data_IF_042370203477
#
_entry.id   IF_042370203477
#
_cell.length_a   1.000
_cell.length_b   1.000
_cell.length_c   1.000
_cell.angle_alpha   90.00
_cell.angle_beta   90.00
_cell.angle_gamma   90.00
#
_symmetry.space_group_name_H-M   'P 1'
#
loop_
_entity.id
_entity.type
_entity.pdbx_description
1 polymer ?
#
# COMPACT_ATOMS: atom_id res chain seq x y z
N UNK A 1 -5.50 8.00 31.65
CA UNK A 1 -5.64 6.53 31.14
C UNK A 1 -6.74 6.58 30.00
N UNK A 2 -5.81 6.92 28.71
CA UNK A 2 -6.83 6.12 27.83
C UNK A 2 -7.63 5.20 27.35
N UNK A 3 -8.81 4.77 27.62
CA UNK A 3 -9.11 3.68 27.51
C UNK A 3 -9.58 3.36 26.03
N UNK A 4 -9.59 2.46 25.35
CA UNK A 4 -9.33 2.11 24.20
C UNK A 4 -8.48 2.66 22.70
N UNK A 5 -7.22 1.91 23.31
CA UNK A 5 -5.81 2.27 22.54
C UNK A 5 -6.09 0.64 22.06
N UNK A 6 -6.75 0.41 20.68
CA UNK A 6 -6.94 -0.95 19.87
C UNK A 6 -5.40 -1.15 19.61
N UNK A 7 -4.74 -2.80 19.60
CA UNK A 7 -3.25 -3.20 19.40
C UNK A 7 -3.25 -2.85 18.08
N UNK A 8 -3.63 -2.73 17.37
CA UNK A 8 -3.50 -2.58 15.80
C UNK A 8 -4.36 -1.01 15.46
N UNK A 9 -3.75 -0.32 14.65
CA UNK A 9 -4.27 1.09 14.11
C UNK A 9 -5.02 0.39 12.59
N UNK A 10 -5.70 1.50 11.91
CA UNK A 10 -6.34 1.23 11.05
C UNK A 10 -5.94 0.24 9.99
N UNK A 11 -4.60 1.25 9.73
CA UNK A 11 -3.51 0.48 8.79
C UNK A 11 -3.35 -0.62 8.51
N UNK A 12 -3.25 -1.21 9.87
CA UNK A 12 -2.37 -2.18 10.09
C UNK A 12 -3.11 -3.37 10.00
N UNK A 13 -4.25 -3.10 10.53
CA UNK A 13 -5.86 -3.69 10.41
C UNK A 13 -6.30 -4.48 8.83
N UNK A 14 -5.97 -3.03 7.87
CA UNK A 14 -6.07 -3.08 6.27
C UNK A 14 -4.97 -3.62 6.20
N UNK A 15 -4.08 -3.81 6.30
CA UNK A 15 -2.76 -4.32 5.26
C UNK A 15 -3.03 -5.79 5.60
N UNK A 16 -3.58 -6.03 7.36
CA UNK A 16 -3.33 -8.10 7.57
C UNK A 16 -4.58 -8.43 6.98
N UNK A 17 -5.79 -7.83 6.72
CA UNK A 17 -6.80 -8.31 5.48
C UNK A 17 -6.65 -8.81 4.50
N UNK A 18 -5.59 -7.54 3.68
CA UNK A 18 -5.08 -7.79 2.37
C UNK A 18 -4.15 -8.95 2.03
N UNK A 19 -3.58 -9.92 3.22
CA UNK A 19 -2.56 -10.97 3.05
C UNK A 19 -3.22 -12.08 3.41
N UNK A 20 -2.54 -13.30 2.53
CA UNK A 20 -2.99 -14.61 3.13
C UNK A 20 -2.53 -14.95 4.05
N UNK A 21 -2.84 -16.27 4.09
CA UNK A 21 -2.05 -17.01 5.15
C UNK A 21 -0.83 -17.36 5.64
N UNK A 22 -0.58 -17.33 4.10
CA UNK A 22 1.14 -17.54 4.15
C UNK A 22 1.84 -16.16 4.41
N UNK A 23 0.77 -14.81 4.72
CA UNK A 23 1.56 -13.72 4.51
C UNK A 23 1.93 -13.12 2.99
N UNK A 24 1.78 -13.80 1.77
CA UNK A 24 1.71 -13.10 0.39
C UNK A 24 0.81 -12.05 0.51
N UNK A 25 1.52 -10.73 0.49
CA UNK A 25 0.90 -9.40 0.16
C UNK A 25 -0.21 -9.92 -0.89
N UNK A 26 -1.29 -9.06 -0.97
CA UNK A 26 -2.05 -8.88 -2.19
C UNK A 26 -1.52 -8.21 -3.71
N UNK A 27 -1.61 -8.85 -4.95
CA UNK A 27 -1.25 -8.79 -5.72
C UNK A 27 -0.65 -6.69 -6.54
N UNK A 28 -1.78 -6.03 -5.70
CA UNK A 28 -1.68 -4.77 -5.72
C UNK A 28 -1.33 -4.04 -4.60
N UNK A 29 -0.47 -4.87 -3.46
CA UNK A 29 0.07 -3.96 -2.31
C UNK A 29 1.06 -2.88 -2.47
N UNK A 30 1.92 -2.95 -3.51
CA UNK A 30 2.90 -2.05 -3.88
C UNK A 30 2.42 -1.11 -5.15
N UNK A 31 1.28 -0.71 -5.41
CA UNK A 31 0.72 0.27 -5.94
C UNK A 31 -0.03 1.45 -5.62
N UNK A 32 -0.27 2.30 -6.33
CA UNK A 32 -0.70 3.59 -5.94
C UNK A 32 -2.08 3.69 -5.25
N UNK A 33 -2.54 2.48 -5.75
CA UNK A 33 -4.45 1.97 -5.16
C UNK A 33 -4.16 1.89 -3.94
N UNK A 34 -3.21 0.91 -3.68
CA UNK A 34 -2.70 0.85 -2.28
C UNK A 34 -2.41 1.81 -1.17
N UNK A 35 -1.48 2.85 -1.75
CA UNK A 35 -1.50 3.96 -0.99
C UNK A 35 -2.28 4.95 -1.18
N UNK A 36 -3.49 5.25 -1.42
CA UNK A 36 -4.30 5.54 -1.80
C UNK A 36 -5.25 5.04 -0.27
N UNK A 37 -5.37 3.68 0.06
CA UNK A 37 -6.09 3.19 0.71
C UNK A 37 -5.37 3.05 2.49
N UNK A 38 -3.76 3.32 2.28
CA UNK A 38 -3.55 3.41 3.32
C UNK A 38 -4.09 5.02 3.87
N UNK A 39 -3.37 5.88 3.16
CA UNK A 39 -3.56 7.23 3.72
C UNK A 39 -4.92 7.54 3.72
N UNK A 40 -5.63 6.97 3.50
CA UNK A 40 -7.63 6.91 3.91
C UNK A 40 -7.19 6.38 5.48
N UNK A 41 -6.59 5.29 5.78
CA UNK A 41 -6.60 4.52 7.13
C UNK A 41 -5.99 5.30 8.03
N UNK A 42 -5.18 6.01 7.32
CA UNK A 42 -4.42 7.03 8.26
C UNK A 42 -4.86 8.44 8.79
N UNK A 43 -5.45 9.08 7.94
CA UNK A 43 -6.76 10.08 7.88
C UNK A 43 -7.87 9.23 8.91
N UNK A 44 -8.16 8.27 8.79
CA UNK A 44 -9.82 8.15 9.38
C UNK A 44 -9.03 7.46 10.96
N UNK A 45 -8.14 7.34 11.40
CA UNK A 45 -7.42 6.81 12.81
C UNK A 45 -7.22 8.12 13.16
N UNK A 46 -6.80 9.08 12.72
CA UNK A 46 -6.23 10.36 13.14
C UNK A 46 -7.91 11.33 13.72
N UNK A 47 -8.86 10.55 12.57
CA UNK A 47 -10.16 11.30 13.22
C UNK A 47 -11.07 10.36 14.33
N UNK A 48 -10.69 9.18 14.79
CA UNK A 48 -10.71 8.44 15.66
C UNK A 48 -10.40 9.33 16.57
N UNK A 49 -9.03 9.73 17.18
CA UNK A 49 -7.80 10.30 17.78
C UNK A 49 -8.64 11.75 18.41
N UNK A 50 -9.30 11.73 17.67
CA UNK A 50 -9.09 13.18 17.76
C UNK A 50 -8.54 14.63 17.44
N UNK A 51 -7.21 13.88 16.56
CA UNK A 51 -6.81 14.90 15.93
C UNK A 51 -6.86 15.60 15.05
N UNK A 52 -7.87 15.37 14.00
CA UNK A 52 -8.42 15.93 12.78
C UNK A 52 -10.55 15.40 13.23
N UNK A 53 -10.76 16.22 12.53
CA UNK A 53 -12.31 16.33 12.51
C UNK A 53 -12.45 16.33 10.80
N UNK A 54 -13.70 16.07 10.42
CA UNK A 54 -13.96 16.23 9.08
C UNK A 54 -15.71 17.02 9.19
N UNK A 55 -15.86 18.05 7.97
CA UNK A 55 -17.41 18.15 7.67
C UNK A 55 -17.88 17.61 6.28
N UNK A 56 -18.69 17.25 5.70
CA UNK A 56 -18.81 16.71 4.80
C UNK A 56 -17.76 16.52 3.65
N UNK A 57 -17.02 17.69 3.05
CA UNK A 57 -15.41 17.08 2.48
C UNK A 57 -14.36 17.69 2.85
N UNK A 58 -14.36 18.57 3.48
CA UNK A 58 -13.15 19.19 4.11
C UNK A 58 -12.54 18.30 5.50
N UNK A 59 -11.00 18.39 5.68
CA UNK A 59 -10.53 18.18 6.73
C UNK A 59 -10.03 19.47 7.16
N UNK A 60 -10.88 18.93 8.79
CA UNK A 60 -10.94 19.93 10.12
C UNK A 60 -9.30 19.62 10.99
N UNK A 61 -8.83 20.62 11.11
CA UNK A 61 -7.44 20.30 12.61
C UNK A 61 -8.32 20.34 13.74
N UNK A 62 -7.74 19.48 14.47
CA UNK A 62 -8.08 19.62 16.04
C UNK A 62 -7.21 20.22 16.88
N UNK A 63 -6.55 19.27 17.61
CA UNK A 63 -5.48 18.89 18.85
C UNK A 63 -4.18 18.82 17.92
N UNK A 64 -4.05 18.65 16.87
CA UNK A 64 -3.00 18.27 15.77
C UNK A 64 -1.76 17.94 16.74
N UNK A 65 -1.49 17.64 18.25
CA UNK A 65 -0.58 16.62 19.13
C UNK A 65 -0.26 15.42 18.07
N UNK A 66 1.06 15.25 18.37
CA UNK A 66 1.95 14.22 18.49
C UNK A 66 1.66 12.75 18.98
N UNK A 67 1.27 11.72 18.43
CA UNK A 67 0.48 10.83 18.93
C UNK A 67 1.17 9.24 19.28
N UNK A 68 2.86 9.58 19.02
CA UNK A 68 3.64 8.72 19.42
C UNK A 68 3.62 7.30 18.55
N UNK A 69 2.98 7.46 17.59
CA UNK A 69 2.74 6.85 16.22
C UNK A 69 3.40 7.33 14.96
N UNK A 70 4.69 6.46 14.60
CA UNK A 70 5.20 7.21 13.50
C UNK A 70 4.96 7.30 12.44
N UNK A 71 3.58 6.41 11.86
CA UNK A 71 2.86 6.73 10.59
C UNK A 71 1.78 8.37 10.80
N UNK A 72 1.18 8.01 12.26
CA UNK A 72 -0.09 9.37 12.02
C UNK A 72 1.16 10.70 12.39
N UNK A 73 2.17 10.21 13.06
CA UNK A 73 2.90 12.00 13.25
C UNK A 73 3.78 12.45 11.86
N UNK A 74 4.09 11.45 10.99
CA UNK A 74 4.27 11.88 9.68
C UNK A 74 3.04 12.71 9.14
N UNK A 75 1.81 11.96 8.95
CA UNK A 75 0.74 12.25 8.44
C UNK A 75 0.80 14.04 9.07
N UNK A 76 0.76 13.85 10.29
CA UNK A 76 0.52 15.22 10.99
C UNK A 76 1.34 16.67 10.27
N UNK A 77 3.05 16.02 10.38
CA UNK A 77 3.44 17.23 10.16
C UNK A 77 3.47 17.49 8.62
N UNK A 78 2.85 16.59 7.76
CA UNK A 78 2.50 17.28 6.55
C UNK A 78 1.82 18.21 6.40
N UNK A 79 0.20 18.05 7.38
CA UNK A 79 -1.09 18.50 7.61
C UNK A 79 -0.63 20.16 8.38
N UNK A 80 0.35 19.83 9.20
CA UNK A 80 1.42 21.25 8.86
C UNK A 80 1.24 22.41 8.47
N UNK A 81 2.43 21.27 8.01
CA UNK A 81 3.29 21.90 6.78
C UNK A 81 2.42 22.72 5.94
N UNK A 82 2.05 22.21 5.22
CA UNK A 82 0.68 22.45 4.18
C UNK A 82 -0.99 23.51 5.23
N UNK A 83 -0.46 24.29 5.31
CA UNK A 83 -1.84 24.93 6.20
C UNK A 83 -2.83 25.72 5.22
N UNK A 84 -3.28 24.82 4.57
CA UNK A 84 -4.30 25.13 3.77
C UNK A 84 -5.55 24.45 3.55
N UNK A 85 -6.76 24.51 3.92
CA UNK A 85 -8.08 24.02 4.05
C UNK A 85 -7.97 22.88 2.31
N UNK A 86 -8.29 21.50 2.66
CA UNK A 86 -8.29 21.10 1.60
C UNK A 86 -9.33 19.78 1.94
N UNK A 87 -9.76 20.06 0.89
CA UNK A 87 -10.89 18.59 0.53
C UNK A 87 -10.08 17.17 1.56
N UNK A 88 -11.37 16.07 1.76
CA UNK A 88 -10.65 14.99 1.97
C UNK A 88 -9.78 14.03 0.98
N UNK A 89 -10.65 13.80 -0.50
CA UNK A 89 -9.87 13.45 -1.09
C UNK A 89 -8.54 14.10 -1.94
N UNK A 90 -8.01 15.24 -1.35
CA UNK A 90 -6.82 15.79 -1.54
C UNK A 90 -5.78 15.66 -0.40
N UNK A 91 -6.26 15.66 0.80
CA UNK A 91 -5.47 15.01 1.74
C UNK A 91 -4.74 13.60 1.66
N UNK A 92 -6.01 12.47 1.19
CA UNK A 92 -5.56 11.39 0.36
C UNK A 92 -5.06 11.22 -0.56
N UNK A 93 -4.76 12.21 -1.52
CA UNK A 93 -4.18 11.94 -2.30
C UNK A 93 -2.53 12.35 -2.22
N UNK A 94 -2.60 13.78 -1.11
CA UNK A 94 -1.26 14.13 -0.97
C UNK A 94 -0.35 13.41 0.12
N UNK A 95 -0.71 12.40 0.88
CA UNK A 95 -0.36 11.69 2.27
C UNK A 95 0.05 10.34 1.09
N UNK A 96 -1.21 10.21 -0.01
CA UNK A 96 -0.82 8.76 -0.31
C UNK A 96 0.55 8.72 -1.26
N UNK A 97 1.51 10.00 -1.85
CA UNK A 97 2.68 10.54 -1.70
C UNK A 97 3.71 9.85 -1.06
N UNK A 98 3.80 9.49 0.31
CA UNK A 98 4.50 9.04 1.19
C UNK A 98 3.88 7.03 1.81
N UNK A 99 3.57 6.61 0.36
CA UNK A 99 2.84 5.49 0.57
C UNK A 99 3.89 4.38 0.76
N UNK A 100 4.79 4.33 0.02
CA UNK A 100 5.95 3.74 0.27
C UNK A 100 6.79 3.48 1.80
N UNK A 101 7.13 4.85 2.23
CA UNK A 101 7.37 4.74 3.76
C UNK A 101 6.23 4.06 5.04
N UNK A 102 4.71 4.55 4.72
CA UNK A 102 4.11 3.84 5.32
C UNK A 102 3.45 2.36 5.15
N UNK A 103 3.81 2.14 3.89
CA UNK A 103 4.18 0.60 3.84
C UNK A 103 5.28 -0.56 4.48
N UNK A 104 6.46 0.32 4.39
CA UNK A 104 7.41 -0.14 5.05
C UNK A 104 7.18 0.11 6.96
N UNK A 105 6.96 1.22 7.04
CA UNK A 105 6.58 1.40 8.69
C UNK A 105 5.49 0.39 9.53
N UNK A 106 4.34 -0.01 8.65
CA UNK A 106 3.47 -0.95 9.31
C UNK A 106 4.25 -2.33 9.28
N UNK A 107 4.40 -2.45 8.36
CA UNK A 107 5.33 -4.51 7.92
C UNK A 107 6.19 -4.11 9.22
N UNK A 108 7.30 -3.10 9.45
CA UNK A 108 8.07 -2.87 10.86
C UNK A 108 7.34 -2.72 12.13
N UNK A 109 6.30 -2.43 11.92
CA UNK A 109 5.25 -2.12 13.29
C UNK A 109 4.82 -3.36 13.78
N UNK A 110 4.00 -4.20 12.91
CA UNK A 110 3.62 -5.64 12.72
C UNK A 110 4.58 -6.54 12.87
N UNK A 111 6.20 -6.50 12.82
CA UNK A 111 6.80 -7.36 13.10
C UNK A 111 7.36 -6.87 14.70
N UNK A 112 7.56 -5.39 15.34
CA UNK A 112 8.16 -5.26 16.77
C UNK A 112 6.67 -5.90 17.57
N UNK A 113 5.18 -5.56 17.12
CA UNK A 113 4.27 -6.24 17.58
C UNK A 113 4.01 -7.57 17.63
N UNK A 114 5.29 -8.61 16.90
CA UNK A 114 5.20 -10.06 16.70
C UNK A 114 3.88 -10.42 16.19
N UNK A 115 3.01 -9.92 15.18
CA UNK A 115 1.43 -10.11 14.01
C UNK A 115 2.65 -10.93 13.45
N UNK A 116 3.71 -9.79 12.95
CA UNK A 116 4.60 -10.36 11.78
C UNK A 116 5.53 -11.19 12.04
N UNK A 117 6.36 -12.13 11.18
CA UNK A 117 7.71 -12.43 11.56
C UNK A 117 8.48 -12.27 9.98
N UNK A 118 9.76 -11.86 10.05
CA UNK A 118 11.18 -11.47 8.91
C UNK A 118 10.96 -12.66 8.58
N UNK A 119 11.01 -13.43 7.61
CA UNK A 119 11.82 -14.54 7.05
C UNK A 119 12.38 -13.79 5.73
N UNK A 120 13.87 -14.45 6.65
CA UNK A 120 14.75 -13.99 5.17
C UNK A 120 15.16 -15.53 4.47
N UNK A 121 14.43 -15.75 3.23
CA UNK A 121 15.06 -16.35 2.71
C UNK A 121 16.47 -16.77 2.16
N UNK A 122 17.37 -17.70 2.87
CA UNK A 122 18.14 -17.88 2.15
C UNK A 122 18.52 -18.15 1.22
N UNK A 123 18.61 -17.61 0.14
CA UNK A 123 18.30 -18.24 -1.27
C UNK A 123 19.99 -17.06 -1.73
N UNK A 124 20.83 -16.96 -1.89
CA UNK A 124 21.91 -16.23 -2.27
C UNK A 124 21.75 -16.35 -4.09
N UNK A 125 20.59 -15.22 -3.87
CA UNK A 125 20.08 -14.17 -5.10
C UNK A 125 20.01 -13.26 -5.43
N UNK A 126 20.05 -12.40 -6.50
CA UNK A 126 20.02 -10.48 -6.59
C UNK A 126 18.45 -10.39 -6.38
N UNK A 127 17.32 -11.26 -5.73
CA UNK A 127 16.23 -10.97 -5.84
C UNK A 127 15.31 -12.01 -4.44
N UNK A 128 16.21 -11.69 -3.45
CA UNK A 128 15.58 -12.62 -2.30
C UNK A 128 14.42 -11.93 -1.71
N UNK A 129 12.77 -11.94 -2.78
CA UNK A 129 11.62 -11.10 -2.41
C UNK A 129 11.90 -12.04 -0.21
N UNK A 130 11.62 -10.72 0.72
CA UNK A 130 11.11 -10.67 1.85
C UNK A 130 9.95 -10.92 2.28
N UNK A 131 9.16 -12.29 3.18
CA UNK A 131 8.02 -12.65 3.03
C UNK A 131 8.33 -12.51 4.56
N UNK A 132 6.72 -12.02 4.95
CA UNK A 132 6.12 -11.76 6.26
C UNK A 132 5.42 -12.19 6.92
N UNK A 133 5.19 -13.39 7.23
CA UNK A 133 4.44 -14.60 7.19
C UNK A 133 3.65 -14.14 8.45
N UNK A 134 2.63 -14.34 9.10
CA UNK A 134 1.60 -14.36 10.08
C UNK A 134 2.93 -15.20 11.07
N UNK A 135 2.85 -14.58 12.30
CA UNK A 135 3.45 -15.10 13.18
C UNK A 135 2.20 -15.60 14.80
N UNK A 136 1.63 -14.10 14.47
CA UNK A 136 0.36 -14.93 15.13
C UNK A 136 -1.33 -14.20 14.34
N UNK A 137 -1.62 -15.26 14.16
CA UNK A 137 -3.01 -15.00 13.36
C UNK A 137 -4.21 -14.43 14.05
N UNK A 138 -4.39 -14.25 15.50
CA UNK A 138 -5.19 -13.68 16.62
C UNK A 138 -6.24 -13.08 15.74
N UNK A 139 -5.10 -11.47 15.75
CA UNK A 139 -5.81 -10.67 15.39
C UNK A 139 -6.27 -10.19 14.01
N UNK A 140 -5.86 -10.82 13.30
CA UNK A 140 -6.76 -11.02 11.83
C UNK A 140 -7.49 -11.73 12.18
N UNK A 141 -7.52 -12.95 12.31
CA UNK A 141 -8.90 -13.91 12.59
C UNK A 141 -10.13 -12.84 13.50
N UNK A 142 -9.78 -12.34 14.71
CA UNK A 142 -10.78 -11.80 15.34
C UNK A 142 -11.51 -10.54 14.32
N UNK A 143 -10.78 -9.67 13.78
CA UNK A 143 -11.08 -8.45 12.80
C UNK A 143 -11.87 -8.89 11.68
N UNK A 144 -11.38 -10.08 10.75
CA UNK A 144 -12.37 -10.99 9.87
C UNK A 144 -13.28 -11.16 10.70
N UNK A 145 -13.64 -12.12 12.06
CA UNK A 145 -14.70 -12.64 12.43
C UNK A 145 -15.95 -11.63 12.71
N UNK A 146 -15.53 -10.62 13.51
CA UNK A 146 -16.42 -9.12 14.07
C UNK A 146 -16.72 -8.72 12.46
N UNK A 147 -15.82 -7.89 11.84
CA UNK A 147 -16.08 -7.47 10.47
C UNK A 147 -17.47 -8.45 9.50
N UNK A 148 -17.39 -9.66 9.48
CA UNK A 148 -18.06 -10.65 9.13
C UNK A 148 -19.41 -11.00 9.90
N UNK A 149 -19.70 -10.97 11.43
CA UNK A 149 -20.32 -10.92 12.02
C UNK A 149 -21.68 -9.53 12.10
N UNK A 150 -20.68 -8.35 11.42
CA UNK A 150 -21.72 -7.66 11.56
C UNK A 150 -22.09 -7.02 10.33
N UNK A 151 -21.64 -8.02 9.27
CA UNK A 151 -22.43 -8.04 7.55
C UNK A 151 -23.38 -8.67 7.85
N UNK A 152 -23.25 -9.57 8.55
CA UNK A 152 -24.29 -10.79 8.77
C UNK A 152 -25.48 -10.63 9.79
N UNK A 153 -25.16 -9.64 10.44
CA UNK A 153 -26.08 -9.34 11.42
C UNK A 153 -26.85 -8.11 11.38
N UNK A 154 -27.91 -7.44 12.36
CA UNK A 154 -28.78 -5.82 12.57
C UNK A 154 -28.29 -5.50 13.28
N UNK A 155 -27.17 -5.63 14.17
CA UNK A 155 -26.25 -5.86 15.36
C UNK A 155 -25.84 -3.64 14.69
N UNK A 156 -25.85 -3.01 16.10
CA UNK A 156 -24.89 -1.44 15.69
C UNK A 156 -23.59 -1.82 15.55
N UNK A 157 -22.83 -0.86 14.57
CA UNK A 157 -21.31 -1.25 14.20
C UNK A 157 -20.94 -0.55 14.96
N UNK A 158 -19.98 -0.77 15.64
CA UNK A 158 -18.95 0.02 15.88
C UNK A 158 -18.15 1.05 14.86
N UNK A 159 -17.63 2.22 15.30
CA UNK A 159 -16.92 3.11 14.94
C UNK A 159 -16.40 2.55 13.87
N UNK A 160 -15.15 1.84 14.57
CA UNK A 160 -14.01 1.48 13.58
C UNK A 160 -13.92 0.19 12.85
N UNK A 161 -15.52 -0.33 13.18
CA UNK A 161 -15.83 -1.30 11.95
C UNK A 161 -16.43 -0.64 10.75
N UNK A 162 -17.36 0.11 11.17
CA UNK A 162 -17.77 1.45 10.00
C UNK A 162 -16.44 1.46 9.44
N UNK A 163 -15.89 1.86 9.90
CA UNK A 163 -14.95 2.44 8.86
C UNK A 163 -13.87 1.59 8.09
N UNK A 164 -13.76 0.28 8.62
CA UNK A 164 -13.14 -0.97 8.00
C UNK A 164 -13.76 -1.48 6.73
N UNK A 165 -15.37 -1.92 7.24
CA UNK A 165 -16.14 -2.09 6.30
C UNK A 165 -16.41 -1.11 5.12
N UNK A 166 -16.26 0.30 5.22
CA UNK A 166 -16.38 1.61 4.73
C UNK A 166 -15.13 1.51 3.49
N UNK A 167 -13.68 1.43 4.42
CA UNK A 167 -12.45 1.32 3.52
C UNK A 167 -12.44 0.10 2.37
N UNK A 168 -12.66 -0.86 3.35
CA UNK A 168 -13.14 -2.31 2.11
C UNK A 168 -14.22 -1.96 0.88
N UNK A 169 -15.08 -1.65 1.44
CA UNK A 169 -15.77 -1.54 0.13
C UNK A 169 -15.75 -0.45 -0.93
N UNK A 170 -15.25 0.57 -0.83
CA UNK A 170 -15.16 1.96 -1.21
C UNK A 170 -13.84 1.67 -2.12
N UNK A 171 -12.44 0.78 -1.81
CA UNK A 171 -11.79 -0.01 -2.15
C UNK A 171 -11.48 -1.21 -3.64
N UNK A 172 -12.90 -1.95 -3.50
CA UNK A 172 -13.42 -3.29 -3.86
C UNK A 172 -12.76 -4.30 -3.40
N UNK A 173 -12.00 -4.24 -2.19
CA UNK A 173 -11.71 -5.14 -1.69
C UNK A 173 -12.75 -5.95 -0.35
N UNK A 174 -13.83 -5.97 -0.27
CA UNK A 174 -15.09 -6.80 0.24
C UNK A 174 -14.72 -8.35 0.00
N UNK A 175 -13.93 -8.75 -1.47
CA UNK A 175 -13.45 -9.90 -1.57
C UNK A 175 -12.51 -10.93 -0.86
N UNK A 176 -12.12 -9.63 0.21
CA UNK A 176 -10.86 -10.32 1.00
C UNK A 176 -11.71 -11.13 2.60
N UNK A 177 -12.61 -10.04 2.78
CA UNK A 177 -14.09 -10.93 3.74
C UNK A 177 -14.56 -11.91 3.79
N UNK A 178 -15.13 -11.60 2.38
CA UNK A 178 -16.22 -12.28 1.72
C UNK A 178 -16.06 -13.03 0.90
N UNK A 179 -16.78 -14.19 0.28
CA UNK A 179 -16.84 -14.93 -0.74
C UNK A 179 -17.60 -14.09 -1.79
N UNK A 180 -17.90 -14.17 -3.12
CA UNK A 180 -18.70 -14.04 -4.61
C UNK A 180 -20.22 -13.90 -3.98
N UNK A 181 -21.05 -14.83 -3.55
CA UNK A 181 -21.92 -15.37 -3.20
C UNK A 181 -23.13 -14.50 -1.93
N UNK A 182 -21.68 -14.56 -0.88
CA UNK A 182 -21.91 -13.54 -0.03
C UNK A 182 -21.85 -11.87 -0.12
N UNK A 183 -21.36 -11.94 -0.62
CA UNK A 183 -20.86 -10.12 -1.47
C UNK A 183 -22.36 -9.72 -1.99
N UNK A 184 -22.80 -10.46 -2.76
CA UNK A 184 -24.13 -10.52 -3.36
C UNK A 184 -25.42 -10.10 -2.59
N UNK A 185 -25.45 -11.43 -1.72
CA UNK A 185 -26.15 -11.75 -0.51
C UNK A 185 -26.12 -10.60 0.06
N UNK A 186 -25.84 -9.69 0.94
CA UNK A 186 -25.30 -9.13 1.70
C UNK A 186 -25.11 -7.19 1.29
N UNK A 187 -24.76 -7.12 0.16
CA UNK A 187 -24.80 -6.02 -0.58
C UNK A 187 -25.39 -4.67 -0.28
N UNK A 188 -26.35 -4.86 0.08
CA UNK A 188 -27.37 -3.48 0.58
C UNK A 188 -26.53 -3.32 2.35
N UNK A 189 -27.02 -4.27 2.84
CA UNK A 189 -26.19 -4.34 4.29
C UNK A 189 -24.73 -3.38 4.20
N UNK A 190 -23.81 -3.81 2.89
CA UNK A 190 -22.35 -3.25 3.01
C UNK A 190 -22.62 -2.14 3.11
N UNK A 191 -23.53 -1.63 2.28
CA UNK A 191 -23.86 -0.24 1.32
C UNK A 191 -23.81 0.43 2.22
N UNK A 192 -24.70 -0.01 3.50
CA UNK A 192 -25.66 0.92 4.32
C UNK A 192 -24.79 0.90 5.43
N UNK A 193 -23.45 0.29 5.59
CA UNK A 193 -22.62 0.50 7.05
C UNK A 193 -21.80 1.36 6.34
N UNK A 194 -21.42 1.17 4.61
CA UNK A 194 -20.45 2.06 4.20
C UNK A 194 -20.30 3.59 3.76
N UNK A 195 -21.87 3.92 3.76
CA UNK A 195 -21.86 5.24 3.79
C UNK A 195 -21.97 6.26 4.97
N UNK A 196 -22.11 5.43 6.21
CA UNK A 196 -21.86 5.66 7.38
C UNK A 196 -20.32 6.76 7.66
N UNK A 197 -19.59 6.74 6.73
CA UNK A 197 -18.35 7.05 7.21
C UNK A 197 -17.98 8.42 5.92
N UNK A 198 -17.74 9.28 5.54
CA UNK A 198 -17.09 10.24 4.58
C UNK A 198 -16.06 9.95 4.04
N UNK A 199 -14.77 10.07 5.16
CA UNK A 199 -13.91 9.65 4.43
C UNK A 199 -13.34 8.28 3.70
N UNK A 200 -14.15 7.40 4.04
CA UNK A 200 -14.49 6.09 3.14
C UNK A 200 -14.87 6.44 1.95
N UNK A 201 -15.98 7.56 1.80
CA UNK A 201 -16.87 7.47 0.49
C UNK A 201 -15.65 8.34 0.25
N UNK A 202 -14.91 9.30 0.42
CA UNK A 202 -13.77 10.36 -0.54
C UNK A 202 -12.62 9.32 -1.13
N UNK A 203 -12.94 8.01 -0.84
CA UNK A 203 -11.79 7.16 -1.33
C UNK A 203 -12.00 6.77 -3.43
N UNK A 204 -13.03 6.77 -3.10
CA UNK A 204 -13.92 6.64 -4.84
C UNK A 204 -13.56 7.56 -5.47
N UNK A 205 -13.80 9.13 -4.91
CA UNK A 205 -13.49 10.37 -5.83
C UNK A 205 -11.53 10.22 -5.77
N UNK A 206 -10.70 9.69 -4.51
CA UNK A 206 -9.70 9.67 -5.07
C UNK A 206 -8.82 8.70 -5.87
N UNK A 207 -9.62 7.40 -5.78
CA UNK A 207 -9.39 6.60 -6.97
C UNK A 207 -9.57 6.77 -8.36
N UNK A 208 -10.67 7.48 -8.32
CA UNK A 208 -10.66 7.93 -9.82
C UNK A 208 -10.26 8.91 -10.41
N UNK A 209 -9.70 9.84 -9.63
CA UNK A 209 -8.46 11.11 -9.65
C UNK A 209 -7.12 10.19 -10.13
N UNK A 210 -6.97 9.54 -9.42
CA UNK A 210 -5.22 8.46 -9.54
C UNK A 210 -5.80 7.82 -10.82
N UNK A 211 -6.72 7.28 -11.35
CA UNK A 211 -7.16 6.75 -12.60
C UNK A 211 -7.23 7.41 -13.75
N UNK A 212 -8.01 8.61 -13.89
CA UNK A 212 -7.72 9.85 -14.65
C UNK A 212 -6.12 10.04 -14.89
N UNK A 213 -5.33 10.64 -13.72
CA UNK A 213 -4.19 11.04 -13.32
C UNK A 213 -3.30 9.86 -14.51
N UNK A 214 -3.28 9.02 -14.02
CA UNK A 214 -2.73 7.44 -14.83
C UNK A 214 -3.04 7.69 -16.22
N UNK A 215 -4.23 8.01 -17.17
CA UNK A 215 -4.76 7.73 -18.57
C UNK A 215 -3.84 9.04 -19.04
N UNK A 216 -4.07 10.13 -18.10
CA UNK A 216 -3.26 11.16 -18.63
C UNK A 216 -1.88 11.16 -18.74
N UNK A 217 -1.38 10.91 -17.88
CA UNK A 217 0.09 10.92 -17.42
C UNK A 217 0.51 9.85 -18.96
N UNK A 218 -0.52 8.52 -19.21
CA UNK A 218 0.17 7.50 -19.99
C UNK A 218 -0.36 7.92 -21.50
N UNK A 219 -1.19 8.67 -21.68
CA UNK A 219 -1.07 9.61 -23.08
C UNK A 219 -0.24 11.24 -23.15
N UNK A 220 0.36 11.54 -22.44
CA UNK A 220 1.32 12.68 -22.05
C UNK A 220 2.36 12.00 -22.36
N UNK A 221 3.03 10.98 -21.51
CA UNK A 221 4.30 10.01 -22.05
C UNK A 221 4.50 9.46 -23.02
N UNK A 222 2.98 9.32 -23.69
CA UNK A 222 3.43 8.61 -25.47
C UNK A 222 3.09 10.03 -26.28
N UNK A 223 2.97 11.07 -25.54
CA UNK A 223 3.23 12.82 -26.70
C UNK A 223 4.68 12.93 -26.27
N UNK A 224 5.43 13.12 -25.44
CA UNK A 224 6.71 13.51 -24.75
C UNK A 224 7.42 12.36 -25.13
N UNK A 225 8.25 12.77 -25.63
CA UNK A 225 9.72 11.89 -25.71
C UNK A 225 10.42 11.20 -24.45
N UNK A 226 9.86 10.64 -24.20
CA UNK A 226 10.19 9.52 -22.95
C UNK A 226 11.32 8.41 -23.33
N UNK A 227 11.92 8.34 -22.19
CA UNK A 227 13.58 7.26 -22.59
C UNK A 227 12.52 6.06 -23.07
N UNK A 228 12.94 5.42 -24.04
CA UNK A 228 12.60 4.17 -24.56
C UNK A 228 12.43 3.06 -23.34
N UNK A 229 11.72 1.61 -23.58
CA UNK A 229 12.19 0.60 -23.04
C UNK A 229 13.07 0.63 -22.94
N UNK A 230 13.90 0.84 -23.92
CA UNK A 230 15.51 -0.06 -23.89
C UNK A 230 16.52 0.96 -23.16
N UNK A 231 16.23 2.35 -23.01
CA UNK A 231 16.93 3.25 -22.54
C UNK A 231 16.59 2.82 -20.41
N UNK A 232 15.22 2.64 -20.21
CA UNK A 232 15.12 2.30 -19.22
C UNK A 232 15.66 1.35 -18.71
N UNK A 233 15.55 -0.13 -19.39
CA UNK A 233 16.67 -1.12 -18.82
C UNK A 233 17.93 -1.05 -18.67
N UNK A 234 18.36 -0.46 -19.80
CA UNK A 234 19.88 0.29 -19.51
C UNK A 234 20.19 0.43 -18.57
N UNK A 235 19.61 1.91 -18.32
CA UNK A 235 20.00 2.36 -16.79
C UNK A 235 19.80 1.15 -15.64
N UNK A 236 18.66 0.67 -15.64
CA UNK A 236 18.62 0.00 -14.18
C UNK A 236 19.65 -1.34 -14.44
N UNK A 237 20.23 -1.44 -15.56
CA UNK A 237 20.81 -2.52 -15.58
C UNK A 237 22.44 -2.06 -15.00
N UNK A 238 22.93 -0.67 -15.38
CA UNK A 238 24.08 0.15 -14.66
C UNK A 238 23.95 0.19 -13.80
N UNK A 239 22.82 0.50 -12.80
CA UNK A 239 22.17 0.60 -11.40
C UNK A 239 22.45 -0.57 -10.71
N UNK A 240 22.29 -1.93 -10.87
CA UNK A 240 22.54 -3.29 -10.74
C UNK A 240 23.90 -3.21 -10.51
N UNK A 241 24.54 -3.14 -11.97
CA UNK A 241 26.28 -3.53 -11.93
C UNK A 241 26.56 -2.79 -10.99
N UNK A 242 27.15 -1.51 -10.86
CA UNK A 242 26.95 -0.93 -9.93
C UNK A 242 26.94 -0.90 -8.36
N UNK A 243 25.54 -1.26 -7.87
CA UNK A 243 25.11 -1.90 -6.82
C UNK A 243 25.97 -2.88 -6.29
N UNK A 244 25.86 -4.04 -7.35
CA UNK A 244 26.88 -5.62 -7.02
C UNK A 244 28.00 -5.48 -7.94
N UNK A 245 28.75 -4.41 -7.79
CA UNK A 245 29.85 -4.51 -8.31
C UNK A 245 29.97 -5.55 -9.34
N UNK A 246 29.33 -5.72 -10.01
CA UNK A 246 29.86 -6.54 -11.63
C UNK A 246 30.41 -6.00 -12.51
N UNK A 247 31.11 -6.08 -12.70
CA UNK A 247 32.01 -5.38 -13.81
C UNK A 247 31.86 -6.66 -15.53
N UNK A 248 31.31 -7.20 -15.66
CA UNK A 248 31.37 -7.85 -16.32
C UNK A 248 29.84 -8.90 -16.44
N UNK A 249 29.60 -8.58 -17.98
CA UNK A 249 28.09 -8.46 -18.44
C UNK A 249 27.84 -10.13 -18.68
N UNK A 250 28.57 -10.97 -18.62
CA UNK A 250 28.28 -12.36 -18.87
C UNK A 250 28.05 -12.62 -17.35
N UNK A 251 28.30 -12.19 -16.61
CA UNK A 251 27.43 -12.21 -14.56
C UNK A 251 26.38 -11.44 -14.86
N UNK A 252 25.68 -11.20 -15.49
CA UNK A 252 24.45 -10.43 -15.83
C UNK A 252 23.45 -11.89 -15.79
N UNK A 253 22.04 -11.77 -15.35
CA UNK A 253 20.94 -12.97 -15.80
C UNK A 253 20.62 -13.00 -17.18
N UNK A 254 20.24 -13.87 -17.85
CA UNK A 254 19.82 -14.14 -19.45
C UNK A 254 18.95 -13.06 -19.33
N UNK A 255 17.79 -12.61 -18.50
CA UNK A 255 17.01 -11.63 -19.03
C UNK A 255 17.37 -10.34 -18.79
N UNK A 256 18.82 -9.63 -18.18
CA UNK A 256 19.51 -8.32 -18.22
C UNK A 256 20.22 -8.48 -19.69
N UNK A 257 20.72 -9.83 -19.95
CA UNK A 257 21.85 -9.68 -21.23
C UNK A 257 21.40 -9.60 -22.40
N UNK A 258 22.47 -8.37 -22.79
CA UNK A 258 21.92 -7.81 -24.09
C UNK A 258 22.52 -9.20 -25.08
N UNK A 259 21.44 -9.38 -26.28
CA UNK A 259 21.20 -10.07 -27.07
C UNK A 259 20.94 -11.77 -27.22
N UNK A 260 20.51 -11.79 -25.58
CA UNK A 260 19.58 -13.18 -25.58
C UNK A 260 17.91 -13.14 -25.98
N UNK A 261 17.55 -14.37 -26.21
CA UNK A 261 16.17 -14.69 -26.50
C UNK A 261 15.61 -13.58 -25.02
N UNK A 262 15.75 -13.89 -23.81
CA UNK A 262 15.14 -13.54 -22.74
C UNK A 262 15.20 -11.95 -22.75
N UNK A 263 15.99 -11.35 -22.95
CA UNK A 263 16.42 -9.73 -22.68
C UNK A 263 15.70 -9.15 -23.59
N UNK A 264 15.09 -9.38 -25.19
CA UNK A 264 13.96 -9.39 -25.51
C UNK A 264 12.28 -8.85 -25.12
N UNK A 265 12.28 -10.62 -24.65
CA UNK A 265 11.04 -10.52 -23.68
C UNK A 265 10.96 -9.74 -22.18
N UNK A 266 12.55 -9.43 -21.53
CA UNK A 266 12.44 -8.43 -20.95
C UNK A 266 11.86 -6.65 -21.28
N UNK A 267 12.66 -6.47 -22.43
CA UNK A 267 12.12 -5.27 -23.16
C UNK A 267 10.95 -5.43 -23.24
N UNK A 268 9.92 -6.38 -23.75
CA UNK A 268 8.62 -6.36 -24.05
C UNK A 268 7.52 -6.15 -23.02
N UNK A 269 8.14 -7.03 -21.88
CA UNK A 269 7.67 -6.36 -20.34
C UNK A 269 7.59 -5.26 -19.65
N UNK A 270 9.24 -4.83 -19.93
CA UNK A 270 9.39 -2.97 -19.24
C UNK A 270 8.45 -1.89 -20.22
N UNK A 271 7.99 -2.46 -21.71
CA UNK A 271 7.43 -1.84 -22.74
C UNK A 271 5.86 -2.01 -22.47
N UNK A 272 5.38 -3.03 -21.70
CA UNK A 272 4.08 -3.26 -21.03
C UNK A 272 3.89 -2.20 -19.89
N UNK A 273 4.40 -2.50 -18.67
CA UNK A 273 4.72 -2.06 -17.54
C UNK A 273 5.07 -0.71 -17.56
N UNK A 274 5.54 -0.07 -17.91
CA UNK A 274 5.96 1.69 -18.20
C UNK A 274 7.60 1.81 -17.07
N UNK A 275 8.02 0.41 -16.70
CA UNK A 275 8.98 0.54 -15.57
C UNK A 275 10.13 -0.60 -16.01
N UNK A 276 11.67 -0.55 -15.98
CA UNK A 276 12.80 -1.46 -16.00
C UNK A 276 12.85 -1.98 -15.01
N UNK A 277 12.35 -1.79 -13.56
CA UNK A 277 12.29 -2.14 -12.55
C UNK A 277 11.39 -3.41 -12.20
N UNK A 278 11.93 -4.60 -12.97
CA UNK A 278 11.31 -5.69 -12.74
C UNK A 278 12.23 -7.27 -12.28
N UNK A 279 11.53 -8.09 -12.42
CA UNK A 279 12.17 -9.78 -11.73
C UNK A 279 11.66 -10.65 -12.91
N UNK A 280 12.26 -11.52 -13.13
CA UNK A 280 11.92 -12.52 -13.69
C UNK A 280 12.61 -14.10 -12.43
N UNK A 281 10.98 -14.82 -12.85
CA UNK A 281 10.95 -15.93 -12.12
C UNK A 281 11.69 -17.24 -13.23
N UNK A 282 12.56 -17.46 -13.73
CA UNK A 282 12.98 -18.90 -14.36
C UNK A 282 12.20 -20.02 -14.21
N UNK A 283 11.97 -20.33 -13.42
CA UNK A 283 11.37 -22.13 -13.05
C UNK A 283 9.12 -21.26 -13.17
N UNK A 284 9.24 -20.37 -13.42
CA UNK A 284 7.39 -19.92 -13.78
C UNK A 284 7.20 -19.30 -15.12
N UNK A 285 8.37 -18.87 -15.46
CA UNK A 285 8.92 -17.94 -16.69
C UNK A 285 7.83 -16.72 -16.27
N UNK A 286 7.89 -16.37 -15.45
CA UNK A 286 6.50 -14.83 -14.90
C UNK A 286 7.75 -13.61 -14.84
N UNK A 287 7.07 -12.42 -15.12
CA UNK A 287 7.96 -11.29 -14.81
C UNK A 287 6.83 -10.67 -13.69
N UNK A 288 7.59 -9.76 -12.69
CA UNK A 288 7.01 -8.93 -12.20
C UNK A 288 7.44 -7.73 -11.50
N UNK A 289 6.72 -6.61 -11.48
CA UNK A 289 7.35 -5.45 -10.91
C UNK A 289 8.68 -5.53 -9.65
N UNK A 290 9.40 -4.90 -9.54
CA UNK A 290 10.19 -4.59 -8.33
C UNK A 290 9.45 -3.34 -8.00
N UNK A 291 8.83 -3.74 -6.90
CA UNK A 291 8.77 -1.85 -6.40
C UNK A 291 9.62 -1.78 -5.48
N UNK A 292 10.32 -0.68 -5.03
CA UNK A 292 11.44 -0.82 -4.49
C UNK A 292 10.91 -0.23 -2.75
N UNK A 293 11.59 -1.12 -2.31
CA UNK A 293 11.78 -0.51 -0.80
C UNK A 293 13.18 0.30 -0.39
N UNK A 294 12.63 1.28 -0.05
CA UNK A 294 13.60 2.62 0.29
C UNK A 294 14.44 1.78 1.27
N UNK A 295 15.84 1.68 1.69
CA UNK A 295 16.94 1.76 2.30
C UNK A 295 16.93 2.96 2.92
N UNK A 296 16.67 2.85 4.42
CA UNK A 296 16.36 4.22 4.39
C UNK A 296 17.72 5.67 5.02
N UNK A 297 17.21 7.27 4.90
CA UNK A 297 18.23 7.82 5.67
C UNK A 297 19.46 7.14 6.23
N UNK A 298 20.27 7.54 6.11
CA UNK A 298 21.79 7.95 6.20
C UNK A 298 21.53 8.46 7.74
N UNK A 299 21.27 8.49 8.22
CA UNK A 299 21.46 9.17 9.92
C UNK A 299 22.59 9.41 10.27
N UNK A 300 22.99 10.55 10.18
CA UNK A 300 24.45 11.23 10.58
C UNK A 300 25.05 10.68 11.77
N UNK A 301 25.94 10.64 11.75
CA UNK A 301 26.59 10.20 13.16
C UNK A 301 28.30 9.74 13.11
N UNK A 302 29.15 10.45 13.09
CA UNK A 302 29.89 10.96 13.83
C UNK A 302 31.08 11.74 12.84
N UNK A 303 31.67 13.04 13.07
CA UNK A 303 31.87 13.66 14.33
C UNK A 303 31.75 15.20 14.61
#
# INVERSE_FOLDING_TARGET
>A
MNENQFFLNIAEEIYLLTIDENGNQHQNFRNQRFDIIIASSILMELAMRHIIDTDMNSVIPDKMDFTGDIILDDAIDEMKSNNSKKEISEWISHISLHGQFYRDEIISTLIGKKVLKLENKKTLWFFASRKYPLQNDKEVKEVRLRLRDLIFSNELPDIRDIVLISILHHAKLINTLLTKSESIKFSARIEQIAKMDFIGQAISKSLSDFSINEIIGSKIRNILKEKTPEEKLQEHIEELKNKFKINDDSKLPSWLRKGTHQYKASLQYVSEVGTAEITFNPKTRKYSKLNFTYYGRMGGGEV
#
